data_IF_791824495040
#
_entry.id   IF_791824495040
#
_cell.length_a   1.000
_cell.length_b   1.000
_cell.length_c   1.000
_cell.angle_alpha   90.00
_cell.angle_beta   90.00
_cell.angle_gamma   90.00
#
_symmetry.space_group_name_H-M   'P 1'
#
loop_
_entity.id
_entity.type
_entity.pdbx_description
1 polymer ?
#
# COMPACT_ATOMS: atom_id res chain seq x y z
N UNK A 1 3.15 -34.21 -13.06
CA UNK A 1 4.24 -33.64 -11.98
C UNK A 1 4.52 -32.01 -11.96
N UNK A 2 4.58 -31.78 -13.39
CA UNK A 2 4.65 -30.34 -13.88
C UNK A 2 3.58 -29.34 -13.94
N UNK A 3 2.47 -29.75 -13.86
CA UNK A 3 0.83 -29.27 -13.89
C UNK A 3 0.67 -28.73 -12.81
N UNK A 4 1.04 -29.82 -11.67
CA UNK A 4 0.94 -30.00 -9.98
C UNK A 4 1.44 -28.53 -9.81
N UNK A 5 2.64 -28.74 -9.86
CA UNK A 5 3.63 -27.46 -9.41
C UNK A 5 3.08 -25.92 -9.95
N UNK A 6 2.43 -26.20 -11.36
CA UNK A 6 2.14 -24.22 -11.93
C UNK A 6 0.49 -24.40 -10.97
N UNK A 7 -0.20 -25.18 -10.56
CA UNK A 7 -1.12 -24.64 -9.66
C UNK A 7 -1.32 -24.39 -8.39
N UNK A 8 0.01 -25.30 -8.01
CA UNK A 8 0.54 -24.50 -6.28
C UNK A 8 1.10 -23.01 -6.60
N UNK A 9 1.98 -23.26 -7.39
CA UNK A 9 2.46 -21.51 -7.31
C UNK A 9 1.87 -20.31 -7.86
N UNK A 10 0.48 -20.72 -8.38
CA UNK A 10 -0.74 -20.01 -9.10
C UNK A 10 -1.19 -19.32 -7.65
N UNK A 11 -1.51 -20.40 -6.90
CA UNK A 11 -2.27 -20.44 -5.57
C UNK A 11 -1.68 -19.24 -4.65
N UNK A 12 0.00 -19.50 -4.50
CA UNK A 12 -0.01 -18.71 -3.44
C UNK A 12 0.79 -17.34 -3.89
N UNK A 13 0.79 -17.43 -5.10
CA UNK A 13 0.87 -16.25 -5.90
C UNK A 13 -0.43 -14.87 -5.21
N UNK A 14 -1.55 -15.83 -5.34
CA UNK A 14 -3.05 -15.49 -4.66
C UNK A 14 -3.13 -15.04 -3.75
N UNK A 15 -2.49 -15.61 -2.75
CA UNK A 15 -2.34 -15.61 -1.49
C UNK A 15 -1.03 -14.19 -0.91
N UNK A 16 -0.65 -13.59 -2.05
CA UNK A 16 0.06 -12.58 -1.24
C UNK A 16 -0.36 -11.65 -0.93
N UNK A 17 -1.59 -11.27 -1.26
CA UNK A 17 -1.89 -9.71 -1.45
C UNK A 17 -2.57 -9.84 0.66
N UNK A 18 -2.94 -10.90 0.99
CA UNK A 18 -3.00 -11.23 1.88
C UNK A 18 -2.11 -11.05 3.32
N UNK A 19 -0.75 -11.19 3.25
CA UNK A 19 0.10 -10.56 4.12
C UNK A 19 0.68 -8.93 3.88
N UNK A 20 0.35 -8.64 2.75
CA UNK A 20 0.95 -6.94 2.21
C UNK A 20 0.27 -5.27 3.50
N UNK A 21 -0.85 -6.61 4.08
CA UNK A 21 -1.39 -4.95 5.10
C UNK A 21 -0.41 -4.77 5.91
N UNK A 22 -0.33 -2.97 6.39
CA UNK A 22 0.68 -2.64 7.01
C UNK A 22 0.24 -3.06 8.48
N UNK A 23 0.89 -3.10 9.58
CA UNK A 23 0.48 -3.51 10.82
C UNK A 23 0.79 -2.34 11.74
N UNK A 24 0.19 -2.17 12.56
CA UNK A 24 0.75 -0.79 13.43
C UNK A 24 1.68 -1.00 14.70
N UNK A 25 2.27 0.47 14.02
CA UNK A 25 3.85 0.63 14.98
C UNK A 25 5.03 0.45 13.93
N UNK A 26 4.72 -0.35 12.48
CA UNK A 26 5.99 -0.10 11.16
C UNK A 26 5.90 1.53 10.95
N UNK A 27 7.06 1.93 10.17
CA UNK A 27 6.71 3.17 9.80
C UNK A 27 5.88 3.23 8.84
N UNK A 28 5.21 4.20 8.23
CA UNK A 28 4.11 4.37 7.13
C UNK A 28 4.85 4.33 5.68
N UNK A 29 4.33 3.39 4.88
CA UNK A 29 4.95 3.30 3.70
C UNK A 29 5.03 4.55 2.81
N UNK A 30 6.12 4.74 2.35
CA UNK A 30 6.43 6.32 1.88
C UNK A 30 5.79 6.56 0.47
N UNK A 31 5.00 7.72 0.19
CA UNK A 31 4.26 8.02 -0.80
C UNK A 31 4.63 9.43 -1.46
N UNK A 32 4.27 9.50 -2.91
CA UNK A 32 4.25 10.88 -3.42
C UNK A 32 3.00 11.37 -4.03
N UNK A 33 2.23 11.61 -4.20
CA UNK A 33 0.71 12.29 -4.73
C UNK A 33 0.55 13.66 -4.83
N UNK A 34 -0.28 14.03 -5.61
CA UNK A 34 -1.27 15.30 -6.40
C UNK A 34 -2.09 15.82 -5.69
N UNK A 35 -2.33 16.74 -5.25
CA UNK A 35 -3.12 17.72 -4.88
C UNK A 35 -3.99 18.25 -5.39
N UNK A 36 -5.46 18.40 -5.68
CA UNK A 36 -6.39 18.97 -6.42
C UNK A 36 -6.06 20.28 -7.08
N UNK A 37 -4.69 20.69 -7.05
CA UNK A 37 -4.05 21.37 -7.48
C UNK A 37 -2.94 21.46 -8.04
N UNK A 38 -2.44 19.92 -8.21
CA UNK A 38 -1.41 19.72 -9.22
C UNK A 38 0.29 19.52 -8.11
N UNK A 39 -0.16 20.36 -6.81
CA UNK A 39 1.11 20.35 -6.38
C UNK A 39 1.53 19.07 -5.60
N UNK A 40 2.78 18.58 -5.77
CA UNK A 40 3.19 17.11 -5.03
C UNK A 40 3.37 17.44 -4.03
N UNK A 41 2.92 16.53 -2.92
CA UNK A 41 3.62 16.36 -1.65
C UNK A 41 3.64 14.63 -1.52
N UNK A 42 4.94 15.31 -0.87
CA UNK A 42 5.75 13.69 -0.13
C UNK A 42 5.24 13.11 1.46
N UNK A 43 5.14 12.09 2.23
CA UNK A 43 4.66 12.11 2.92
C UNK A 43 5.87 12.14 3.90
N UNK A 44 6.87 12.78 3.59
CA UNK A 44 8.30 13.61 4.33
C UNK A 44 8.07 14.48 4.50
N UNK A 45 7.37 15.99 3.87
CA UNK A 45 6.81 16.95 4.15
C UNK A 45 5.60 17.05 5.73
N UNK A 46 5.68 16.59 6.02
CA UNK A 46 4.80 16.05 7.23
C UNK A 46 5.55 15.94 8.76
N UNK A 47 7.00 15.36 8.30
CA UNK A 47 8.07 14.71 9.38
C UNK A 47 7.51 15.76 10.71
N UNK A 48 7.20 15.32 11.89
CA UNK A 48 7.13 15.45 13.18
C UNK A 48 5.85 16.09 13.44
N UNK A 49 4.50 15.94 12.10
CA UNK A 49 3.16 16.16 12.80
C UNK A 49 2.52 14.65 12.84
N UNK A 50 1.54 14.69 13.80
CA UNK A 50 0.89 13.66 13.91
C UNK A 50 -0.30 14.15 12.94
N UNK A 51 -0.37 12.75 11.57
CA UNK A 51 -1.54 12.83 10.66
C UNK A 51 -2.35 11.68 10.59
N UNK A 52 -3.42 11.52 9.70
CA UNK A 52 -4.55 10.90 9.38
C UNK A 52 -4.73 10.87 8.38
N UNK A 53 -3.90 9.73 7.67
CA UNK A 53 -4.46 9.16 6.03
C UNK A 53 -5.48 8.76 6.03
N UNK A 54 -6.47 9.23 5.26
CA UNK A 54 -7.58 9.06 4.95
C UNK A 54 -7.75 8.40 3.30
N UNK A 55 -8.91 7.72 2.88
CA UNK A 55 -8.77 7.15 2.07
C UNK A 55 -10.25 6.94 1.67
N UNK A 56 -10.85 7.62 0.82
CA UNK A 56 -12.28 7.94 0.01
C UNK A 56 -12.50 8.29 -1.07
N UNK A 57 -13.60 8.45 -1.48
CA UNK A 57 -13.95 9.11 -2.58
C UNK A 57 -15.39 9.58 -2.80
N UNK A 58 -15.34 10.38 -3.27
CA UNK A 58 -17.03 11.48 -3.24
C UNK A 58 -18.41 10.91 -3.63
N UNK A 59 -18.17 9.33 -4.37
CA UNK A 59 -19.34 8.86 -4.61
C UNK A 59 -20.01 8.12 -3.77
#
# INVERSE_FOLDING_TARGET
MKTSLCIIVLLLLFAMPLFAAPNVGDPAPDFTLPDTTYTSHTLSDYTYNVIFLNFGESW
#
